data_IF_577102507340
#
_entry.id   IF_577102507340
#
_cell.length_a   1.000
_cell.length_b   1.000
_cell.length_c   1.000
_cell.angle_alpha   90.00
_cell.angle_beta   90.00
_cell.angle_gamma   90.00
#
_symmetry.space_group_name_H-M   'P 1'
#
loop_
_entity.id
_entity.type
_entity.pdbx_description
1 polymer ?
#
# COMPACT_ATOMS: atom_id res chain seq x y z
N UNK A 1 3.39 -18.76 -4.34
CA UNK A 1 2.46 -18.30 -3.67
C UNK A 1 3.78 -17.44 -2.95
N UNK A 2 3.97 -16.16 -3.02
CA UNK A 2 5.14 -15.60 -2.40
C UNK A 2 4.59 -15.32 -1.20
N UNK A 3 4.34 -16.13 -0.21
CA UNK A 3 4.64 -15.99 1.37
C UNK A 3 6.36 -15.38 1.61
N UNK A 4 6.32 -14.95 3.15
CA UNK A 4 7.49 -15.15 3.50
C UNK A 4 8.38 -16.98 3.43
N UNK A 5 9.56 -16.89 3.32
CA UNK A 5 9.58 -18.44 3.64
C UNK A 5 9.27 -18.77 4.50
N UNK A 6 8.39 -18.88 5.51
CA UNK A 6 7.27 -19.12 6.61
C UNK A 6 5.81 -19.26 5.86
N UNK A 7 5.66 -18.82 5.00
CA UNK A 7 4.22 -19.34 4.92
C UNK A 7 3.77 -17.80 5.68
N UNK A 8 3.99 -17.14 5.47
CA UNK A 8 3.72 -15.91 6.97
C UNK A 8 3.83 -14.35 5.79
N UNK A 9 2.76 -13.57 6.43
CA UNK A 9 2.41 -11.91 5.71
C UNK A 9 4.13 -11.54 5.84
N UNK A 10 4.66 -10.40 5.32
CA UNK A 10 5.59 -9.36 6.21
C UNK A 10 5.32 -8.55 6.73
N UNK A 11 4.14 -7.53 6.84
CA UNK A 11 3.46 -7.21 7.56
C UNK A 11 1.71 -7.30 7.49
N UNK A 12 1.14 -6.97 8.56
CA UNK A 12 -0.25 -6.70 8.76
C UNK A 12 -0.79 -6.14 9.49
N UNK A 13 -1.91 -5.98 9.43
CA UNK A 13 -2.82 -4.58 10.54
C UNK A 13 -4.00 -3.67 10.14
N UNK A 14 -3.86 -2.91 10.42
CA UNK A 14 -5.31 -1.86 10.19
C UNK A 14 -4.57 -0.39 9.81
N UNK A 15 -5.08 0.23 8.84
CA UNK A 15 -4.23 1.15 8.34
C UNK A 15 -5.65 2.41 7.90
N UNK A 16 -5.59 3.09 8.28
CA UNK A 16 -6.64 4.05 7.79
C UNK A 16 -6.34 4.16 6.29
N UNK A 17 -7.35 3.83 4.77
CA UNK A 17 -6.93 4.74 3.69
C UNK A 17 -7.91 6.01 3.34
N UNK A 18 -7.10 6.86 2.77
CA UNK A 18 -8.10 7.65 2.40
C UNK A 18 -8.85 7.97 0.78
N UNK A 19 -9.98 7.65 1.06
CA UNK A 19 -11.19 7.81 -0.25
C UNK A 19 -11.55 8.73 -0.62
N UNK A 20 -11.58 8.85 -2.18
CA UNK A 20 -12.37 10.12 -2.90
C UNK A 20 -13.88 9.83 -2.99
N UNK A 21 -14.68 9.88 -2.25
CA UNK A 21 -15.81 9.27 -2.70
C UNK A 21 -16.60 10.28 -4.24
N UNK A 22 -16.36 11.50 -3.96
CA UNK A 22 -17.10 12.76 -4.76
C UNK A 22 -15.89 13.99 -5.26
N UNK A 23 -16.76 14.99 -6.51
CA UNK A 23 -15.36 15.45 -6.84
C UNK A 23 -14.31 16.54 -5.39
N UNK A 24 -14.74 16.54 -4.19
CA UNK A 24 -13.72 16.57 -3.18
C UNK A 24 -14.07 16.04 -1.96
N UNK A 25 -15.06 15.34 -2.08
CA UNK A 25 -15.50 14.82 -0.40
C UNK A 25 -14.54 13.13 -0.22
N UNK A 26 -13.58 13.79 1.02
CA UNK A 26 -12.63 13.24 1.56
C UNK A 26 -12.89 12.11 2.49
N UNK A 27 -13.08 11.09 2.45
CA UNK A 27 -13.17 9.92 3.95
C UNK A 27 -12.06 9.24 4.09
N UNK A 28 -11.49 8.70 5.31
CA UNK A 28 -10.96 8.00 5.91
C UNK A 28 -11.69 6.79 6.05
N UNK A 29 -10.94 5.84 5.68
CA UNK A 29 -11.81 4.07 5.97
C UNK A 29 -10.60 3.41 6.31
N UNK A 30 -10.87 2.77 7.76
CA UNK A 30 -9.73 1.34 8.03
C UNK A 30 -10.22 0.67 7.47
N UNK A 31 -9.14 -0.14 7.35
CA UNK A 31 -9.36 -1.95 6.74
C UNK A 31 -7.82 -2.53 7.38
N UNK A 32 -7.91 -3.59 7.15
CA UNK A 32 -6.99 -4.83 7.38
C UNK A 32 -6.71 -4.73 6.39
N UNK A 33 -4.87 -4.32 6.63
CA UNK A 33 -4.06 -4.94 5.02
C UNK A 33 -3.12 -6.08 5.45
N UNK A 34 -2.96 -6.65 4.43
CA UNK A 34 -1.73 -7.88 4.23
C UNK A 34 -0.23 -7.43 3.08
N UNK A 35 0.80 -7.71 3.81
CA UNK A 35 1.44 -7.33 2.80
C UNK A 35 2.20 -8.60 2.82
N UNK A 36 1.76 -9.40 1.14
CA UNK A 36 2.65 -10.37 1.31
C UNK A 36 3.16 -10.23 -0.04
N UNK A 37 4.26 -11.49 -0.74
CA UNK A 37 4.94 -11.42 -1.86
C UNK A 37 5.12 -9.95 -2.68
N UNK A 38 4.48 -10.17 -4.33
CA UNK A 38 3.92 -9.62 -4.80
C UNK A 38 2.57 -8.21 -4.44
N UNK A 39 2.09 -8.48 -3.50
CA UNK A 39 0.91 -7.94 -3.38
C UNK A 39 0.54 -7.19 -2.04
N UNK A 40 0.03 -6.15 -2.22
CA UNK A 40 -0.75 -5.45 -0.20
C UNK A 40 -2.19 -5.75 -0.72
N UNK A 41 -2.68 -6.57 0.11
CA UNK A 41 -4.22 -7.01 0.02
C UNK A 41 -4.88 -6.28 1.10
N UNK A 42 -5.85 -6.06 0.89
CA UNK A 42 -6.73 -5.67 1.78
C UNK A 42 -8.39 -6.15 1.35
N UNK A 43 -9.08 -6.20 2.91
CA UNK A 43 -10.48 -6.48 2.51
C UNK A 43 -11.76 -5.51 2.85
N UNK A 44 -12.13 -5.69 1.68
CA UNK A 44 -13.31 -4.53 1.53
C UNK A 44 -14.76 -4.83 2.57
N UNK A 45 -15.15 -3.88 3.21
CA UNK A 45 -16.79 -4.89 3.39
C UNK A 45 -17.65 -5.14 2.42
N UNK A 46 -18.86 -5.38 3.27
CA UNK A 46 -19.73 -6.38 2.06
C UNK A 46 -20.30 -5.69 0.83
N UNK A 47 -20.03 -5.22 0.10
CA UNK A 47 -20.28 -4.41 -1.14
C UNK A 47 -19.43 -5.38 -2.20
N UNK A 48 -20.11 -6.52 -2.65
CA UNK A 48 -19.38 -7.18 -3.81
C UNK A 48 -18.73 -6.65 -4.50
N UNK A 49 -19.47 -5.71 -5.36
CA UNK A 49 -19.38 -4.87 -6.35
C UNK A 49 -18.66 -3.21 -6.53
N UNK A 50 -17.78 -3.13 -5.77
CA UNK A 50 -17.41 -1.83 -5.53
C UNK A 50 -15.94 -2.40 -6.32
N UNK A 51 -15.54 -1.33 -8.17
CA UNK A 51 -14.51 -1.95 -8.77
C UNK A 51 -13.11 -1.87 -8.16
N UNK A 52 -13.23 -1.31 -7.51
CA UNK A 52 -11.70 -0.33 -6.54
C UNK A 52 -11.28 -1.61 -5.61
N UNK A 53 -11.54 -3.07 -5.62
CA UNK A 53 -11.30 -4.57 -4.67
C UNK A 53 -10.00 -4.96 -5.03
N UNK A 54 -9.35 -4.47 -6.16
CA UNK A 54 -7.90 -5.15 -6.27
C UNK A 54 -7.02 -5.00 -5.55
N UNK A 55 -6.32 -6.07 -5.65
CA UNK A 55 -5.19 -6.12 -4.07
C UNK A 55 -3.77 -5.00 -5.77
N UNK A 56 -2.96 -4.27 -4.63
CA UNK A 56 -1.82 -3.34 -5.05
C UNK A 56 -1.02 -4.31 -5.48
N UNK A 57 -0.82 -4.55 -6.32
CA UNK A 57 0.48 -5.12 -7.34
C UNK A 57 1.84 -4.20 -6.83
N UNK A 58 2.97 -4.66 -6.42
CA UNK A 58 4.29 -3.95 -5.59
C UNK A 58 4.97 -3.73 -7.22
N UNK A 59 5.07 -4.24 -8.13
CA UNK A 59 5.77 -4.64 -9.61
C UNK A 59 5.31 -3.21 -10.03
N UNK A 60 3.92 -2.66 -9.56
CA UNK A 60 3.62 -1.73 -10.42
C UNK A 60 3.25 -0.18 -9.61
N UNK A 61 4.32 -0.22 -8.48
CA UNK A 61 4.69 0.75 -7.61
C UNK A 61 6.14 1.36 -8.22
N UNK A 62 5.09 2.82 -8.70
CA UNK A 62 6.39 4.15 -9.02
C UNK A 62 7.06 4.36 -7.75
N UNK A 63 6.57 4.95 -6.62
CA UNK A 63 6.77 5.44 -5.58
C UNK A 63 6.18 5.42 -4.19
N UNK A 64 7.03 4.99 -3.09
CA UNK A 64 6.45 5.07 -1.75
C UNK A 64 6.88 6.73 -1.09
N UNK A 65 5.89 7.24 -0.48
CA UNK A 65 6.05 8.95 0.06
C UNK A 65 5.50 8.81 1.44
N UNK A 66 6.49 9.60 2.33
CA UNK A 66 5.98 10.12 3.80
C UNK A 66 5.39 11.13 3.53
N UNK A 67 4.28 11.42 3.73
CA UNK A 67 3.45 12.76 3.52
C UNK A 67 3.52 13.60 4.79
N UNK A 68 4.53 14.78 3.86
CA UNK A 68 5.18 15.55 4.65
C UNK A 68 3.77 16.76 5.51
N UNK A 69 4.04 16.98 7.18
CA UNK A 69 3.49 17.55 7.13
C UNK A 69 3.26 19.21 6.64
N UNK A 70 2.10 20.06 6.23
CA UNK A 70 1.85 21.28 5.70
C UNK A 70 1.36 21.88 7.38
N UNK A 71 2.10 22.94 7.08
CA UNK A 71 2.09 23.78 8.22
C UNK A 71 0.64 24.28 8.76
N UNK A 72 -0.24 24.05 7.89
CA UNK A 72 -1.82 24.40 7.93
C UNK A 72 -2.42 23.06 7.97
N UNK A 73 -2.05 21.76 7.80
CA UNK A 73 -2.61 20.27 8.38
C UNK A 73 -2.14 19.89 8.87
N UNK A 74 -2.75 20.31 9.91
CA UNK A 74 -2.48 19.55 11.58
C UNK A 74 -3.00 17.75 11.10
N UNK A 75 -3.71 17.36 10.57
CA UNK A 75 -4.24 15.93 10.40
C UNK A 75 -3.42 14.58 10.07
N UNK A 76 -2.35 15.01 9.52
CA UNK A 76 -1.26 13.66 9.30
C UNK A 76 -0.19 13.33 9.17
N UNK A 77 0.40 13.40 10.30
CA UNK A 77 0.99 12.75 11.23
C UNK A 77 1.15 11.02 10.46
N UNK A 78 2.05 10.63 10.42
CA UNK A 78 1.84 9.30 10.65
C UNK A 78 1.12 8.66 9.18
N UNK A 79 1.29 9.33 8.14
CA UNK A 79 0.54 9.11 6.68
C UNK A 79 1.93 9.04 5.86
N UNK A 80 1.38 8.46 4.49
CA UNK A 80 2.68 8.27 3.18
C UNK A 80 1.38 7.56 2.53
N UNK A 81 1.74 7.86 1.17
CA UNK A 81 1.40 8.16 0.38
C UNK A 81 2.51 6.26 -0.78
N UNK A 82 1.65 5.51 -1.64
CA UNK A 82 1.47 4.74 -2.67
C UNK A 82 1.28 5.46 -3.99
N UNK A 83 2.39 5.45 -5.48
CA UNK A 83 1.95 5.79 -6.56
C UNK A 83 2.07 4.53 -7.29
N UNK A 84 0.94 4.33 -8.12
CA UNK A 84 0.98 3.23 -9.12
C UNK A 84 0.74 4.33 -10.25
N UNK A 85 0.68 3.25 -11.47
CA UNK A 85 0.37 4.51 -13.22
C UNK A 85 -1.03 5.18 -13.02
N UNK A 86 -2.08 3.97 -12.12
CA UNK A 86 -3.41 5.12 -12.30
C UNK A 86 -3.91 5.09 -10.91
N UNK A 87 -3.33 5.42 -10.06
CA UNK A 87 -3.88 5.55 -8.97
C UNK A 87 -2.85 5.83 -7.59
N UNK A 88 -3.42 6.94 -6.64
CA UNK A 88 -2.25 7.47 -5.60
C UNK A 88 -3.43 6.84 -3.96
N UNK A 89 -2.24 6.13 -3.60
CA UNK A 89 -2.87 5.42 -2.35
C UNK A 89 -2.48 6.19 -1.44
N UNK A 90 -3.84 6.79 -0.52
CA UNK A 90 -2.92 7.51 1.18
C UNK A 90 -3.01 6.85 2.39
N UNK A 91 -2.67 6.39 2.82
CA UNK A 91 -2.48 5.58 3.92
C UNK A 91 -1.83 6.17 5.11
N UNK A 92 -3.15 6.33 6.53
CA UNK A 92 -2.28 7.12 7.87
C UNK A 92 -2.45 5.58 8.88
N UNK A 93 -1.39 5.44 9.14
CA UNK A 93 -1.12 4.62 10.23
C UNK A 93 -1.58 5.28 11.92
N UNK A 94 -1.67 3.99 12.76
CA UNK A 94 -2.12 4.51 13.94
C UNK A 94 -0.80 5.38 15.33
N UNK A 95 0.24 5.29 14.75
CA UNK A 95 1.33 5.99 15.13
C UNK A 95 2.65 5.99 14.22
N UNK A 96 3.43 6.90 14.35
CA UNK A 96 4.93 6.53 13.93
C UNK A 96 5.54 5.78 13.73
N UNK A 97 5.65 5.02 14.64
CA UNK A 97 6.72 3.62 14.37
C UNK A 97 5.80 2.64 13.75
N UNK A 98 4.47 2.90 13.50
CA UNK A 98 3.82 1.51 12.68
C UNK A 98 4.04 2.00 11.27
N UNK A 99 3.67 3.30 11.12
CA UNK A 99 4.15 4.14 9.43
C UNK A 99 5.61 3.97 8.94
N UNK A 100 6.90 3.92 9.59
CA UNK A 100 7.70 3.00 9.52
C UNK A 100 8.31 1.58 9.21
N UNK A 101 7.80 1.29 10.27
CA UNK A 101 7.44 -0.38 9.85
C UNK A 101 6.66 -0.96 8.60
N UNK A 102 5.49 0.19 8.31
CA UNK A 102 4.87 -0.28 7.16
C UNK A 102 5.42 0.19 6.04
N UNK A 103 6.48 1.43 5.94
CA UNK A 103 7.14 2.05 4.72
C UNK A 103 8.02 1.41 4.62
N UNK A 104 8.93 0.27 5.65
CA UNK A 104 10.03 -0.26 5.87
C UNK A 104 9.76 -1.68 4.64
N UNK A 105 9.14 -2.25 5.11
CA UNK A 105 8.54 -3.63 4.42
C UNK A 105 7.72 -3.30 3.29
N UNK A 106 6.88 -2.57 2.54
CA UNK A 106 6.79 -1.83 1.53
C UNK A 106 8.03 -1.63 0.53
N UNK A 107 8.95 -0.86 0.99
CA UNK A 107 10.02 -0.64 0.07
C UNK A 107 11.00 -1.56 -0.05
N UNK A 108 11.23 -2.21 0.63
CA UNK A 108 11.62 -3.57 0.24
C UNK A 108 11.27 -4.38 -0.60
N UNK A 109 9.91 -4.85 -0.04
CA UNK A 109 8.82 -5.73 -0.83
C UNK A 109 8.61 -4.96 -2.22
N UNK A 110 8.72 -3.51 -2.79
CA UNK A 110 8.59 -3.18 -4.10
C UNK A 110 9.83 -3.28 -4.69
N UNK A 111 11.09 -2.97 -4.41
CA UNK A 111 12.52 -3.53 -4.83
C UNK A 111 12.70 -5.16 -4.95
N UNK A 112 12.09 -5.70 -4.27
CA UNK A 112 12.07 -7.22 -4.52
C UNK A 112 11.33 -7.53 -5.86
N UNK A 113 10.13 -7.41 -5.93
CA UNK A 113 9.10 -7.53 -6.79
C UNK A 113 9.96 -6.81 -7.96
N UNK A 114 10.55 -5.87 -8.40
CA UNK A 114 10.85 -5.24 -9.31
C UNK A 114 12.19 -5.98 -9.89
N UNK A 115 12.80 -6.51 -9.44
CA UNK A 115 13.97 -7.31 -9.18
C UNK A 115 13.33 -8.54 -9.87
N UNK A 116 12.77 -9.08 -9.36
CA UNK A 116 12.38 -10.79 -10.07
C UNK A 116 11.26 -10.40 -11.45
N UNK A 117 10.24 -9.26 -11.81
CA UNK A 117 10.30 -8.96 -13.05
C UNK A 117 11.60 -8.43 -14.07
N UNK A 118 12.26 -7.94 -13.66
CA UNK A 118 13.60 -7.89 -14.52
C UNK A 118 13.98 -8.91 -14.64
N UNK A 119 14.53 -10.14 -14.49
CA UNK A 119 14.67 -11.64 -14.29
C UNK A 119 14.03 -12.61 -15.15
N UNK A 120 12.81 -12.42 -14.24
CA UNK A 120 11.61 -12.90 -15.62
C UNK A 120 11.81 -12.55 -17.43
N UNK A 121 12.23 -11.22 -17.39
CA UNK A 121 12.12 -10.57 -18.77
C UNK A 121 13.33 -11.02 -19.61
N UNK A 122 14.03 -10.85 -18.84
CA UNK A 122 15.20 -11.65 -19.28
C UNK A 122 15.88 -12.93 -19.16
N UNK A 123 14.93 -13.83 -19.51
CA UNK A 123 14.92 -15.01 -19.37
C UNK A 123 14.43 -15.69 -20.51
N UNK A 124 13.28 -14.54 -20.89
CA UNK A 124 12.66 -14.91 -22.16
C UNK A 124 12.97 -14.31 -23.74
N UNK A 125 14.34 -13.34 -23.10
CA UNK A 125 15.11 -12.89 -24.59
C UNK A 125 16.33 -13.61 -24.42
#
# INVERSE_FOLDING_TARGET
>A
TVVNQDGQPLIEGKLKEKQVRWKFIKRWKTRYFTLAGNQLLFQKGKSKDDPDDSPIELSKVQSVKVVARKRRDRSLPRAFEIFTDNKTYVFKAKDEKNAEEWLQCINVAVAQAKERESREVTTYL
#
